data_IF_991822842200
#
_entry.id   IF_991822842200
#
_cell.length_a   1.000
_cell.length_b   1.000
_cell.length_c   1.000
_cell.angle_alpha   90.00
_cell.angle_beta   90.00
_cell.angle_gamma   90.00
#
_symmetry.space_group_name_H-M   'P 1'
#
loop_
_entity.id
_entity.type
_entity.pdbx_description
1 polymer ?
#
# COMPACT_ATOMS: atom_id res chain seq x y z
N UNK A 1 2.37 -4.58 45.97
CA UNK A 1 3.50 -5.82 44.34
C UNK A 1 3.43 -4.69 43.75
N UNK A 2 3.00 -3.63 42.94
CA UNK A 2 3.22 -2.95 41.77
C UNK A 2 4.23 -2.28 41.45
N UNK A 3 4.52 -1.80 42.72
CA UNK A 3 5.74 -0.47 42.54
C UNK A 3 6.90 -1.65 42.26
N UNK A 4 7.49 -2.52 43.83
CA UNK A 4 8.49 -3.72 43.40
C UNK A 4 8.49 -4.20 41.85
N UNK A 5 7.50 -4.59 41.13
CA UNK A 5 7.37 -5.22 40.28
C UNK A 5 7.94 -4.49 39.19
N UNK A 6 7.88 -3.31 39.28
CA UNK A 6 8.63 -2.18 38.08
C UNK A 6 10.00 -1.91 38.66
N UNK A 7 10.61 -1.73 39.83
CA UNK A 7 11.84 -1.58 40.20
C UNK A 7 12.62 -2.79 40.68
N UNK A 8 12.26 -4.43 40.41
CA UNK A 8 12.70 -5.41 40.42
C UNK A 8 12.77 -6.40 39.74
N UNK A 9 14.41 -6.73 38.70
CA UNK A 9 14.03 -8.05 37.58
C UNK A 9 13.44 -9.07 37.96
N UNK A 10 14.25 -9.27 39.63
CA UNK A 10 14.05 -11.09 40.23
C UNK A 10 12.29 -11.01 40.17
N UNK A 11 11.26 -9.60 40.94
CA UNK A 11 10.22 -9.61 41.09
C UNK A 11 9.46 -10.03 39.74
N UNK A 12 9.58 -8.81 38.75
CA UNK A 12 9.32 -9.28 37.29
C UNK A 12 9.25 -10.97 37.13
N UNK A 13 10.55 -11.46 36.74
CA UNK A 13 10.52 -13.04 36.58
C UNK A 13 10.19 -13.53 37.58
N UNK A 14 9.66 -13.83 38.21
CA UNK A 14 8.88 -14.05 39.92
C UNK A 14 7.68 -14.35 39.25
N UNK A 15 6.64 -13.22 38.88
CA UNK A 15 5.41 -12.92 38.18
C UNK A 15 5.03 -13.49 37.14
N UNK A 16 6.54 -13.68 35.95
CA UNK A 16 5.91 -13.84 34.48
C UNK A 16 6.11 -15.55 34.69
N UNK A 17 6.75 -15.92 35.20
CA UNK A 17 7.50 -17.49 35.62
C UNK A 17 5.91 -18.57 36.21
N UNK A 18 5.19 -17.40 37.61
CA UNK A 18 4.33 -17.75 37.99
C UNK A 18 2.96 -17.67 37.31
N UNK A 19 2.51 -16.83 36.66
CA UNK A 19 1.87 -16.51 35.17
C UNK A 19 1.97 -17.63 34.17
N UNK A 20 3.26 -18.13 33.71
CA UNK A 20 3.28 -19.18 32.83
C UNK A 20 2.90 -20.69 33.18
N UNK A 21 3.42 -20.49 34.72
CA UNK A 21 3.08 -22.09 34.74
C UNK A 21 1.79 -22.16 35.11
N UNK A 22 1.20 -21.56 35.25
CA UNK A 22 -0.59 -21.49 35.62
C UNK A 22 -1.35 -21.47 34.53
N UNK A 23 -0.76 -20.54 32.92
CA UNK A 23 -1.34 -20.77 32.09
C UNK A 23 -1.30 -22.03 31.18
N UNK A 24 -0.02 -22.46 31.39
CA UNK A 24 -0.07 -24.25 31.20
C UNK A 24 -0.93 -25.11 31.53
N UNK A 25 -1.16 -24.91 33.30
CA UNK A 25 -1.76 -25.96 34.09
C UNK A 25 -3.09 -25.27 33.65
N UNK A 26 -3.90 -24.15 33.48
CA UNK A 26 -5.05 -24.20 33.14
C UNK A 26 -5.60 -24.90 31.12
N UNK A 27 -4.33 -24.57 30.84
CA UNK A 27 -4.39 -25.11 29.28
C UNK A 27 -4.32 -27.05 29.57
N UNK A 28 -3.55 -27.76 30.39
CA UNK A 28 -3.45 -29.19 30.31
C UNK A 28 -4.54 -29.82 31.70
N UNK A 29 -5.00 -29.26 32.32
CA UNK A 29 -5.73 -29.89 33.48
C UNK A 29 -6.54 -30.34 33.18
N UNK A 30 -7.18 -30.77 32.49
CA UNK A 30 -7.55 -32.18 31.32
C UNK A 30 -7.02 -33.54 31.17
N UNK A 31 -5.99 -33.00 30.96
CA UNK A 31 -4.56 -34.01 30.59
C UNK A 31 -4.00 -34.40 31.58
N UNK A 32 -3.80 -33.83 32.84
CA UNK A 32 -2.95 -33.93 34.10
C UNK A 32 -3.56 -34.78 35.07
N UNK A 33 -3.39 -36.01 35.93
CA UNK A 33 -3.42 -36.40 36.81
C UNK A 33 -4.09 -35.59 37.88
N UNK A 34 -4.99 -35.72 38.87
CA UNK A 34 -5.40 -34.67 40.04
C UNK A 34 -4.22 -34.28 40.99
N UNK A 35 -2.98 -35.24 41.07
CA UNK A 35 -2.25 -35.72 42.11
C UNK A 35 -1.33 -34.01 41.06
N UNK A 36 -0.79 -34.00 40.07
CA UNK A 36 -0.06 -33.41 39.47
C UNK A 36 -0.43 -31.89 39.87
N UNK A 37 -1.86 -31.47 39.44
CA UNK A 37 -2.93 -30.27 39.40
C UNK A 37 -2.67 -29.90 40.93
N UNK A 38 -2.68 -30.92 41.95
CA UNK A 38 -2.45 -30.00 43.38
C UNK A 38 -0.83 -29.69 43.90
N UNK A 39 -0.33 -30.34 42.84
CA UNK A 39 1.37 -30.35 43.12
C UNK A 39 1.62 -29.09 42.53
N UNK A 40 0.89 -28.90 41.72
CA UNK A 40 1.40 -27.27 40.56
C UNK A 40 0.91 -26.22 40.90
N UNK A 41 -0.61 -26.22 41.74
CA UNK A 41 -1.70 -25.62 42.15
C UNK A 41 -0.56 -25.21 43.66
N UNK A 42 -0.48 -26.01 44.70
CA UNK A 42 0.58 -25.30 45.83
C UNK A 42 1.83 -24.98 45.50
N UNK A 43 2.55 -25.24 44.28
CA UNK A 43 3.91 -24.70 44.32
C UNK A 43 3.80 -22.97 43.44
N UNK A 44 2.65 -22.91 42.99
CA UNK A 44 2.21 -21.49 42.12
C UNK A 44 1.60 -20.45 43.34
N UNK A 45 1.07 -21.10 44.20
CA UNK A 45 0.43 -20.35 45.75
C UNK A 45 1.59 -20.09 46.32
N UNK A 46 2.55 -20.98 46.75
CA UNK A 46 3.72 -20.71 47.45
C UNK A 46 4.60 -19.19 47.05
N UNK A 47 4.75 -19.66 45.58
CA UNK A 47 5.56 -18.31 44.66
C UNK A 47 4.44 -16.60 45.01
N UNK A 48 2.90 -17.10 45.16
CA UNK A 48 2.57 -16.09 44.95
C UNK A 48 2.65 -15.06 46.55
N UNK A 49 2.34 -16.30 47.03
CA UNK A 49 2.87 -15.71 48.67
C UNK A 49 3.71 -14.99 48.96
N UNK A 50 4.77 -15.83 48.82
CA UNK A 50 5.99 -15.36 48.69
C UNK A 50 6.58 -13.79 47.43
N UNK A 51 5.35 -13.62 46.95
CA UNK A 51 5.58 -12.29 46.07
C UNK A 51 4.80 -11.41 46.68
N UNK A 52 3.61 -11.62 47.77
CA UNK A 52 2.75 -10.81 48.17
C UNK A 52 3.39 -10.61 49.81
N UNK A 53 3.88 -11.48 50.36
CA UNK A 53 4.94 -11.00 51.27
C UNK A 53 6.33 -10.20 51.25
N UNK A 54 6.23 -10.10 49.99
CA UNK A 54 7.49 -8.99 49.94
C UNK A 54 8.73 -9.89 50.20
N UNK A 55 9.07 -10.89 49.93
CA UNK A 55 10.24 -12.13 50.12
C UNK A 55 11.29 -11.01 49.72
N UNK A 56 12.87 -11.76 50.48
CA UNK A 56 13.79 -11.53 49.67
C UNK A 56 14.62 -12.31 48.26
N UNK A 57 15.18 -11.79 47.78
CA UNK A 57 15.88 -12.43 46.37
C UNK A 57 16.37 -13.72 46.60
N UNK A 58 16.54 -14.15 47.89
CA UNK A 58 17.16 -16.07 47.74
C UNK A 58 15.51 -16.67 47.88
N UNK A 59 14.82 -16.28 48.75
CA UNK A 59 13.53 -17.13 49.01
C UNK A 59 12.78 -16.96 47.85
N UNK A 60 12.83 -15.81 46.88
CA UNK A 60 12.25 -15.70 45.47
C UNK A 60 12.78 -16.90 44.74
N UNK A 61 14.66 -16.60 45.18
CA UNK A 61 14.75 -17.87 43.68
C UNK A 61 14.06 -19.80 44.58
N UNK A 62 14.33 -19.36 45.60
CA UNK A 62 14.06 -21.01 46.23
C UNK A 62 12.48 -21.31 45.36
N UNK A 63 12.24 -19.91 45.88
CA UNK A 63 10.46 -20.80 45.51
C UNK A 63 10.19 -20.66 43.91
N UNK A 64 10.78 -19.91 43.30
CA UNK A 64 11.00 -20.49 41.52
C UNK A 64 11.96 -21.50 41.24
N UNK A 65 12.55 -22.32 41.64
CA UNK A 65 13.17 -23.49 41.10
C UNK A 65 12.42 -24.42 42.11
N UNK A 66 11.47 -24.62 43.01
CA UNK A 66 10.45 -24.97 43.42
C UNK A 66 9.05 -25.67 42.55
N UNK A 67 8.92 -24.18 42.11
CA UNK A 67 7.87 -24.36 40.76
C UNK A 67 8.44 -24.52 39.76
N UNK A 68 9.75 -24.32 39.00
CA UNK A 68 10.37 -25.30 38.43
C UNK A 68 10.34 -26.87 37.71
N UNK A 69 11.33 -27.37 39.29
CA UNK A 69 11.19 -28.60 39.70
C UNK A 69 9.76 -29.30 39.36
N UNK A 70 8.81 -28.81 39.96
CA UNK A 70 7.15 -29.02 39.52
C UNK A 70 6.57 -29.39 38.68
N UNK A 71 6.92 -27.96 37.91
CA UNK A 71 6.96 -28.08 36.58
C UNK A 71 7.09 -28.80 35.25
N UNK A 72 8.62 -28.87 35.29
CA UNK A 72 9.13 -30.07 34.74
C UNK A 72 8.83 -31.33 34.82
N UNK A 73 8.67 -31.95 36.37
CA UNK A 73 8.18 -33.13 36.65
C UNK A 73 6.55 -33.94 35.68
N UNK A 74 5.71 -32.58 35.92
CA UNK A 74 4.05 -32.95 35.86
C UNK A 74 3.88 -32.13 34.29
N UNK A 75 4.17 -30.82 34.24
CA UNK A 75 3.69 -30.73 32.85
C UNK A 75 4.59 -31.13 31.47
N UNK A 76 3.37 -31.51 30.42
CA UNK A 76 3.06 -32.18 29.04
C UNK A 76 4.61 -31.01 28.53
N UNK A 77 5.49 -31.56 27.66
CA UNK A 77 6.11 -30.66 26.93
C UNK A 77 5.22 -30.53 25.62
N UNK A 78 5.10 -29.08 25.13
CA UNK A 78 4.19 -29.13 24.06
C UNK A 78 4.92 -29.36 22.90
N UNK A 79 4.33 -30.11 21.54
CA UNK A 79 5.51 -30.24 20.73
C UNK A 79 5.26 -28.92 19.92
N UNK A 80 6.79 -28.77 19.15
CA UNK A 80 7.27 -27.80 18.47
C UNK A 80 7.03 -26.49 19.58
N UNK A 81 7.52 -25.96 20.46
CA UNK A 81 6.80 -24.83 21.00
C UNK A 81 7.08 -23.43 20.50
N UNK A 82 8.54 -23.62 19.88
CA UNK A 82 8.88 -22.28 19.68
C UNK A 82 8.03 -21.68 17.78
N UNK A 83 7.48 -22.51 17.48
CA UNK A 83 6.23 -22.77 16.16
C UNK A 83 5.31 -22.09 16.27
N UNK A 84 4.75 -22.72 17.75
CA UNK A 84 2.84 -22.70 17.88
C UNK A 84 3.44 -20.80 18.33
N UNK A 85 4.27 -20.54 19.64
CA UNK A 85 4.30 -18.85 20.29
C UNK A 85 4.45 -18.02 19.06
N UNK A 86 5.60 -18.69 17.74
CA UNK A 86 5.77 -17.50 16.65
C UNK A 86 4.02 -17.46 15.71
N UNK A 87 3.41 -18.66 15.50
CA UNK A 87 2.11 -18.58 14.83
C UNK A 87 1.21 -17.91 15.72
N UNK A 88 0.78 -18.14 17.04
CA UNK A 88 -0.10 -17.43 17.89
C UNK A 88 0.53 -15.70 17.66
N UNK A 89 1.49 -15.29 17.77
CA UNK A 89 1.96 -13.93 17.48
C UNK A 89 1.62 -13.32 15.89
N UNK A 90 2.33 -13.98 14.81
CA UNK A 90 1.93 -13.99 13.71
C UNK A 90 -0.17 -13.47 13.51
N UNK A 91 -0.43 -14.44 14.05
CA UNK A 91 -2.20 -14.62 14.21
C UNK A 91 -2.59 -13.03 14.85
N UNK A 92 -2.08 -12.50 16.01
CA UNK A 92 -2.47 -11.73 16.75
C UNK A 92 -2.05 -10.42 16.04
N UNK A 93 -1.07 -10.09 15.48
CA UNK A 93 -0.10 -9.19 14.91
C UNK A 93 -1.02 -9.12 13.71
N UNK A 94 -1.36 -10.20 13.10
CA UNK A 94 -2.02 -10.28 11.63
C UNK A 94 -3.49 -9.10 11.99
N UNK A 95 -4.67 -9.90 13.19
CA UNK A 95 -5.66 -9.96 13.43
C UNK A 95 -5.18 -7.93 14.03
N UNK A 96 -4.57 -7.46 14.34
CA UNK A 96 -4.93 -6.55 14.50
C UNK A 96 -4.12 -5.43 13.39
N UNK A 97 -3.69 -5.82 12.61
CA UNK A 97 -3.42 -5.04 11.49
C UNK A 97 -4.49 -5.16 10.53
N UNK A 98 -5.00 -6.13 10.27
CA UNK A 98 -6.23 -5.91 9.69
C UNK A 98 -7.78 -5.27 10.46
N UNK A 99 -7.63 -5.40 11.81
CA UNK A 99 -8.46 -4.55 12.76
C UNK A 99 -8.41 -2.91 11.97
N UNK A 100 -7.24 -2.68 12.27
CA UNK A 100 -5.96 -0.87 11.86
C UNK A 100 -7.12 -0.85 10.58
N UNK A 101 -6.83 -1.42 9.63
CA UNK A 101 -6.74 -1.62 8.48
C UNK A 101 -7.93 -1.92 8.03
N UNK A 102 -9.70 -2.54 8.03
CA UNK A 102 -10.58 -2.47 8.32
C UNK A 102 -11.10 -1.20 8.70
N UNK A 103 -10.93 -0.93 9.91
CA UNK A 103 -12.23 0.35 10.35
C UNK A 103 -10.90 1.71 10.26
N UNK A 104 -9.97 2.02 10.41
CA UNK A 104 -9.21 3.45 10.44
C UNK A 104 -8.41 3.97 9.24
N UNK A 105 -7.46 2.61 8.98
CA UNK A 105 -6.39 3.61 7.55
C UNK A 105 -6.16 2.65 6.94
N UNK A 106 -6.80 2.31 5.44
CA UNK A 106 -6.10 1.91 4.31
C UNK A 106 -4.97 2.17 3.75
N UNK A 107 -3.93 1.48 3.48
CA UNK A 107 -3.43 1.94 2.39
C UNK A 107 -3.07 1.62 1.13
N UNK A 108 -2.93 3.19 0.29
CA UNK A 108 -3.56 2.66 -0.94
C UNK A 108 -1.78 3.21 -1.66
N UNK A 109 -1.61 3.08 -3.39
CA UNK A 109 -0.93 3.84 -3.79
C UNK A 109 -1.36 3.67 -5.28
N UNK A 110 -0.93 5.19 -5.49
CA UNK A 110 -1.68 5.97 -6.73
C UNK A 110 -0.64 5.39 -7.63
N UNK A 111 -1.99 5.05 -8.65
CA UNK A 111 -1.53 4.19 -10.08
C UNK A 111 -1.15 4.85 -10.86
N UNK A 112 -2.04 6.18 -11.05
CA UNK A 112 -1.82 7.21 -11.84
C UNK A 112 -1.68 8.65 -11.87
N UNK A 113 -1.07 9.38 -12.94
CA UNK A 113 -0.70 10.76 -12.34
C UNK A 113 -1.92 11.61 -12.38
N UNK A 114 -3.24 11.31 -12.96
CA UNK A 114 -4.53 12.42 -12.61
C UNK A 114 -5.22 13.03 -11.93
N UNK A 115 -4.42 12.94 -10.50
CA UNK A 115 -4.17 13.58 -8.97
C UNK A 115 -3.07 14.99 -9.21
N UNK A 116 -2.18 14.83 -9.92
CA UNK A 116 -1.28 15.86 -10.25
C UNK A 116 -1.81 17.45 -10.44
N UNK A 117 -1.24 18.07 -10.13
CA UNK A 117 -0.02 18.93 -9.34
C UNK A 117 0.38 17.96 -7.58
N UNK A 118 -1.30 18.02 -7.39
CA UNK A 118 -1.21 17.53 -6.02
C UNK A 118 -0.40 15.82 -5.45
N UNK A 119 -0.99 14.68 -6.35
CA UNK A 119 -0.30 13.78 -5.54
C UNK A 119 0.11 13.17 -7.11
N UNK A 120 1.06 12.42 -6.84
CA UNK A 120 1.89 12.06 -7.44
C UNK A 120 1.84 10.10 -8.15
N UNK A 121 1.33 9.79 -8.96
CA UNK A 121 1.10 8.61 -9.49
C UNK A 121 2.75 7.82 -9.66
N UNK A 122 2.73 6.70 -9.92
CA UNK A 122 3.56 5.80 -10.43
C UNK A 122 3.85 6.39 -11.72
N UNK A 123 5.08 6.90 -12.52
CA UNK A 123 5.66 7.15 -13.47
C UNK A 123 6.14 6.13 -14.29
N UNK A 124 6.28 6.09 -15.48
CA UNK A 124 7.02 5.49 -16.40
C UNK A 124 8.09 6.13 -17.66
N UNK A 125 9.31 5.87 -17.54
CA UNK A 125 10.05 6.50 -19.16
C UNK A 125 10.62 5.81 -19.23
N UNK A 126 10.18 4.94 -21.11
CA UNK A 126 10.48 3.68 -22.06
C UNK A 126 11.95 4.48 -22.34
N UNK A 127 12.48 4.17 -22.11
CA UNK A 127 14.17 4.47 -23.09
C UNK A 127 14.06 4.01 -24.25
N UNK A 128 13.36 2.93 -24.95
CA UNK A 128 12.92 2.32 -26.20
C UNK A 128 12.00 2.94 -27.27
N UNK A 129 11.62 4.13 -27.26
CA UNK A 129 10.41 5.38 -26.89
C UNK A 129 9.01 4.51 -27.43
N UNK A 130 8.58 5.45 -26.92
CA UNK A 130 7.09 5.63 -27.38
C UNK A 130 7.30 6.46 -28.95
N UNK A 131 7.07 5.90 -29.72
CA UNK A 131 6.66 6.46 -31.20
C UNK A 131 5.03 6.89 -31.24
N UNK A 132 4.39 7.49 -30.34
CA UNK A 132 3.26 8.22 -30.68
C UNK A 132 3.32 8.33 -31.88
N UNK A 133 2.04 8.55 -33.15
CA UNK A 133 1.99 8.49 -34.36
C UNK A 133 1.96 10.49 -34.24
N UNK A 134 3.10 11.18 -34.44
CA UNK A 134 3.24 12.47 -35.14
C UNK A 134 4.05 13.22 -34.14
N UNK A 135 4.63 12.31 -33.24
CA UNK A 135 6.25 12.78 -32.02
C UNK A 135 7.35 12.25 -32.37
N UNK A 136 7.66 13.48 -33.44
CA UNK A 136 9.26 13.17 -33.90
C UNK A 136 10.25 14.00 -32.46
N UNK A 137 10.57 13.25 -31.53
CA UNK A 137 11.16 13.46 -30.34
C UNK A 137 12.35 12.43 -30.31
N UNK A 138 13.52 12.13 -30.54
CA UNK A 138 14.48 11.09 -29.76
C UNK A 138 13.71 11.19 -28.32
N UNK A 139 13.95 10.31 -27.26
CA UNK A 139 13.44 9.86 -25.93
C UNK A 139 15.39 9.87 -25.47
N UNK A 140 15.83 10.83 -25.22
CA UNK A 140 17.09 11.11 -23.93
C UNK A 140 17.29 10.07 -23.75
N UNK A 141 17.97 9.48 -23.79
CA UNK A 141 18.47 7.38 -23.39
C UNK A 141 19.37 7.89 -22.32
N UNK A 142 18.13 7.20 -21.12
CA UNK A 142 18.94 7.83 -19.65
C UNK A 142 19.39 6.83 -19.60
N UNK A 143 21.21 7.12 -18.65
CA UNK A 143 21.76 6.45 -17.81
C UNK A 143 21.52 5.23 -16.47
N UNK A 144 21.63 4.17 -16.48
CA UNK A 144 21.20 3.89 -15.01
C UNK A 144 22.43 3.88 -14.34
N UNK A 145 22.36 4.11 -13.34
CA UNK A 145 23.38 4.62 -12.41
C UNK A 145 23.92 2.99 -12.00
N UNK A 146 25.01 3.64 -11.25
CA UNK A 146 26.16 2.14 -10.21
C UNK A 146 26.31 2.59 -9.07
N UNK A 147 26.53 1.81 -8.38
CA UNK A 147 27.32 1.44 -6.93
C UNK A 147 26.20 2.57 -5.87
N UNK A 148 26.54 3.89 -5.56
CA UNK A 148 26.10 4.29 -4.25
C UNK A 148 25.20 5.01 -4.58
N UNK A 149 25.00 5.94 -6.07
CA UNK A 149 24.11 6.57 -6.41
C UNK A 149 22.77 5.56 -6.87
N UNK A 150 22.75 4.41 -7.64
CA UNK A 150 21.72 3.23 -7.63
C UNK A 150 20.99 3.54 -6.37
N UNK A 151 21.79 3.14 -4.95
CA UNK A 151 21.09 2.78 -3.89
C UNK A 151 20.52 4.10 -3.43
N UNK A 152 20.85 5.41 -3.55
CA UNK A 152 20.42 6.37 -3.63
C UNK A 152 18.76 6.74 -4.20
N UNK A 153 18.96 6.64 -5.33
CA UNK A 153 17.96 6.64 -6.15
C UNK A 153 16.64 5.52 -5.70
N UNK A 154 17.06 3.90 -5.37
CA UNK A 154 16.32 3.11 -4.76
C UNK A 154 15.20 4.01 -3.64
N UNK A 155 16.29 4.34 -2.51
CA UNK A 155 15.56 4.99 -1.51
C UNK A 155 14.57 6.38 -1.94
N UNK A 156 15.05 6.68 -3.07
CA UNK A 156 14.29 8.08 -4.02
C UNK A 156 13.12 7.26 -4.33
N UNK A 157 12.80 6.19 -4.46
CA UNK A 157 11.80 5.26 -4.97
C UNK A 157 11.96 5.21 -6.65
N UNK A 158 12.87 5.59 -6.95
CA UNK A 158 13.27 5.42 -8.41
C UNK A 158 13.88 3.81 -8.37
N UNK A 159 13.33 2.80 -9.65
CA UNK A 159 13.62 1.71 -9.84
C UNK A 159 14.22 1.75 -11.30
N UNK A 160 15.06 0.38 -11.94
CA UNK A 160 15.14 0.22 -13.49
C UNK A 160 14.64 -1.43 -13.72
N UNK A 161 13.90 -1.36 -15.02
CA UNK A 161 13.89 -2.92 -15.25
C UNK A 161 14.58 -2.79 -16.98
N UNK A 162 15.32 -3.64 -16.68
CA UNK A 162 16.18 -3.85 -17.78
C UNK A 162 15.83 -5.33 -18.47
N UNK A 163 15.33 -6.00 -19.75
CA UNK A 163 15.05 -7.36 -19.97
C UNK A 163 16.01 -7.12 -21.32
N UNK A 164 16.96 -8.33 -21.30
CA UNK A 164 17.56 -8.69 -22.64
C UNK A 164 16.86 -10.26 -23.53
N UNK A 165 16.70 -10.07 -24.63
CA UNK A 165 16.97 -11.10 -25.55
C UNK A 165 17.47 -12.13 -25.16
N UNK A 166 17.25 -13.25 -24.99
CA UNK A 166 18.15 -14.20 -24.76
C UNK A 166 18.52 -15.18 -25.86
N UNK A 167 17.82 -15.25 -27.09
CA UNK A 167 17.45 -15.97 -28.53
C UNK A 167 17.10 -14.72 -29.11
N UNK A 168 17.33 -15.32 -30.01
CA UNK A 168 16.92 -14.70 -31.85
C UNK A 168 15.56 -15.20 -31.69
N UNK A 169 14.30 -14.21 -32.06
CA UNK A 169 12.69 -14.57 -31.85
C UNK A 169 12.11 -13.62 -32.05
N UNK A 170 10.57 -13.74 -32.10
CA UNK A 170 9.34 -13.06 -31.69
C UNK A 170 8.99 -12.91 -30.37
N UNK A 171 8.51 -11.80 -30.10
CA UNK A 171 7.89 -11.93 -29.35
C UNK A 171 6.64 -12.32 -29.31
N UNK A 172 6.61 -13.18 -28.33
CA UNK A 172 5.15 -14.42 -28.37
C UNK A 172 4.34 -14.06 -27.82
N UNK A 173 4.50 -13.76 -26.71
CA UNK A 173 3.56 -13.56 -25.12
C UNK A 173 4.11 -12.36 -24.07
N UNK A 174 3.26 -11.97 -23.64
CA UNK A 174 3.78 -11.08 -22.58
C UNK A 174 2.54 -11.56 -21.17
N UNK A 175 2.66 -12.56 -20.15
CA UNK A 175 1.92 -12.86 -19.11
C UNK A 175 1.43 -11.83 -18.06
N UNK A 176 0.48 -11.83 -17.38
CA UNK A 176 -0.32 -11.16 -16.43
C UNK A 176 1.20 -11.55 -15.23
N UNK A 177 1.11 -10.20 -14.10
CA UNK A 177 1.95 -10.69 -13.14
C UNK A 177 1.31 -11.91 -11.53
N UNK A 178 2.50 -12.44 -11.66
CA UNK A 178 1.73 -13.65 -10.64
C UNK A 178 1.59 -12.80 -9.06
N UNK A 179 0.88 -12.87 -8.30
CA UNK A 179 0.64 -11.76 -6.85
C UNK A 179 0.17 -13.25 -6.12
N UNK A 180 0.94 -12.50 -4.66
CA UNK A 180 0.34 -13.08 -3.72
C UNK A 180 0.34 -11.86 -2.33
N UNK A 181 -1.14 -11.94 -2.43
CA UNK A 181 -1.78 -10.68 -1.71
C UNK A 181 -1.50 -9.38 -2.37
N UNK A 182 -0.98 -8.78 -1.87
CA UNK A 182 -0.59 -7.19 -2.60
C UNK A 182 0.69 -7.16 -3.62
N UNK A 183 1.57 -7.96 -3.01
CA UNK A 183 2.64 -8.22 -4.02
C UNK A 183 2.63 -8.68 -5.33
N UNK A 184 3.40 -8.10 -6.47
CA UNK A 184 3.82 -8.86 -7.91
C UNK A 184 5.16 -9.57 -7.85
N UNK A 185 5.10 -10.87 -7.40
CA UNK A 185 6.04 -11.48 -7.31
C UNK A 185 7.42 -11.86 -8.73
N UNK A 186 6.59 -12.42 -9.55
CA UNK A 186 7.26 -11.74 -10.87
C UNK A 186 6.45 -11.83 -12.56
N UNK A 187 6.90 -11.84 -13.38
CA UNK A 187 6.41 -11.29 -14.75
C UNK A 187 7.16 -12.31 -15.66
N UNK A 188 6.21 -12.69 -16.60
CA UNK A 188 7.18 -13.47 -17.76
C UNK A 188 6.63 -12.91 -18.95
N UNK A 189 7.73 -12.74 -20.36
CA UNK A 189 7.89 -12.62 -21.57
C UNK A 189 8.30 -13.90 -21.98
N UNK A 190 7.60 -14.42 -23.57
CA UNK A 190 8.39 -14.87 -24.19
C UNK A 190 9.02 -14.44 -25.20
N UNK A 191 10.46 -15.18 -25.92
CA UNK A 191 10.73 -14.67 -27.23
C UNK A 191 11.53 -15.83 -27.66
N UNK A 192 10.90 -15.97 -28.59
CA UNK A 192 11.49 -17.38 -29.80
C UNK A 192 11.41 -18.12 -28.78
N UNK A 193 10.39 -18.52 -28.16
CA UNK A 193 10.19 -19.75 -27.68
C UNK A 193 10.43 -19.63 -25.79
N UNK A 194 11.46 -18.91 -25.08
CA UNK A 194 12.51 -18.86 -24.34
C UNK A 194 11.81 -18.09 -23.18
N UNK A 195 11.89 -18.42 -22.19
CA UNK A 195 11.36 -17.68 -21.32
C UNK A 195 12.12 -16.57 -20.20
N UNK A 196 11.41 -15.38 -20.36
CA UNK A 196 12.23 -14.73 -19.82
C UNK A 196 11.55 -13.87 -18.18
N UNK A 197 12.18 -14.06 -17.41
CA UNK A 197 11.42 -13.34 -16.12
C UNK A 197 11.95 -12.55 -15.55
N UNK A 198 11.00 -11.52 -14.82
CA UNK A 198 10.85 -10.34 -14.39
C UNK A 198 10.48 -10.37 -13.05
N UNK A 199 11.52 -10.00 -12.21
CA UNK A 199 11.67 -10.93 -10.49
C UNK A 199 10.83 -8.78 -10.21
N UNK A 200 9.45 -8.73 -9.29
CA UNK A 200 9.11 -8.45 -8.56
C UNK A 200 8.77 -6.78 -9.65
N UNK A 201 7.78 -7.56 -11.02
CA UNK A 201 7.49 -6.47 -12.05
C UNK A 201 7.68 -5.05 -11.31
N UNK A 202 7.46 -4.02 -11.77
CA UNK A 202 7.20 -2.47 -11.66
C UNK A 202 5.70 -2.26 -12.43
N UNK A 203 4.80 -3.50 -11.67
CA UNK A 203 2.94 -3.40 -12.50
C UNK A 203 2.24 -2.81 -11.54
N UNK A 204 2.21 -1.44 -11.50
CA UNK A 204 1.50 -0.62 -9.99
C UNK A 204 0.83 0.44 -10.69
N UNK A 205 -0.03 0.06 -11.94
CA UNK A 205 -1.35 0.94 -12.03
C UNK A 205 -1.74 0.15 -13.51
N UNK A 206 -2.39 1.51 -14.44
CA UNK A 206 -3.63 1.36 -15.20
C UNK A 206 -3.18 0.87 -16.63
N UNK A 207 -1.76 0.83 -17.05
CA UNK A 207 -1.32 0.25 -18.13
C UNK A 207 -0.11 -0.99 -17.41
N UNK A 208 -0.43 -1.91 -18.21
CA UNK A 208 0.12 -2.93 -18.53
C UNK A 208 1.71 -2.57 -18.48
N UNK A 209 2.41 -3.59 -17.83
CA UNK A 209 4.30 -3.06 -19.08
C UNK A 209 4.64 -3.40 -20.05
N UNK A 210 3.28 -3.99 -20.64
CA UNK A 210 3.78 -4.24 -22.28
C UNK A 210 3.66 -2.68 -22.88
N UNK A 211 2.44 -1.96 -21.82
CA UNK A 211 2.04 -0.80 -22.82
C UNK A 211 2.93 0.39 -22.42
N UNK A 212 3.70 0.06 -21.22
CA UNK A 212 4.36 1.25 -20.61
C UNK A 212 5.91 1.04 -21.28
N UNK A 213 6.46 0.13 -21.59
CA UNK A 213 7.70 -0.43 -22.42
C UNK A 213 7.80 -0.16 -23.45
N UNK A 214 6.09 0.05 -24.42
CA UNK A 214 6.31 -0.06 -25.86
C UNK A 214 6.37 -1.41 -26.32
N UNK A 215 5.99 -2.78 -25.45
CA UNK A 215 6.10 -4.06 -26.58
C UNK A 215 5.19 -3.67 -27.60
N UNK A 216 5.72 -3.88 -28.49
CA UNK A 216 4.83 -4.50 -30.01
C UNK A 216 4.81 -5.97 -29.91
N UNK A 217 3.45 -6.96 -30.01
CA UNK A 217 3.38 -7.94 -30.11
C UNK A 217 4.18 -8.58 -31.49
N UNK A 218 4.53 -9.79 -31.81
CA UNK A 218 5.04 -10.80 -32.70
C UNK A 218 6.44 -9.77 -33.46
N UNK A 219 6.83 -8.37 -32.67
CA UNK A 219 8.39 -7.70 -32.66
C UNK A 219 9.46 -8.71 -32.59
N UNK A 220 10.58 -9.05 -33.69
CA UNK A 220 11.87 -9.42 -33.54
C UNK A 220 12.44 -9.14 -32.77
N UNK A 221 13.48 -9.88 -31.70
CA UNK A 221 14.42 -9.04 -31.25
C UNK A 221 15.60 -9.95 -31.82
N UNK A 222 16.87 -9.33 -31.39
CA UNK A 222 18.27 -10.44 -31.35
C UNK A 222 18.67 -10.37 -30.16
N UNK A 223 19.07 -11.57 -30.09
CA UNK A 223 19.53 -12.24 -28.90
C UNK A 223 20.74 -10.98 -28.35
N UNK A 224 20.51 -10.47 -27.49
CA UNK A 224 20.96 -9.56 -25.84
C UNK A 224 20.48 -8.18 -26.70
N UNK A 225 19.40 -7.99 -27.07
CA UNK A 225 19.03 -6.84 -27.53
C UNK A 225 17.94 -6.45 -26.47
N UNK A 226 18.11 -5.36 -25.95
CA UNK A 226 17.24 -4.63 -25.40
C UNK A 226 15.53 -4.67 -25.06
N UNK A 227 15.22 -5.66 -25.01
CA UNK A 227 13.51 -5.54 -24.83
C UNK A 227 12.57 -4.60 -24.43
N UNK A 228 12.93 -4.88 -23.02
CA UNK A 228 12.60 -3.32 -22.20
C UNK A 228 13.63 -2.80 -21.35
N UNK A 229 13.30 -1.24 -20.97
CA UNK A 229 14.61 -0.49 -20.45
C UNK A 229 13.48 0.94 -20.17
N UNK A 230 13.12 0.51 -18.92
CA UNK A 230 12.40 1.63 -18.13
C UNK A 230 12.91 1.85 -16.60
N UNK A 231 12.73 3.18 -16.83
CA UNK A 231 12.71 4.00 -15.33
C UNK A 231 11.23 4.31 -14.79
N UNK A 232 11.38 3.47 -13.72
CA UNK A 232 10.15 4.00 -12.90
C UNK A 232 10.20 4.31 -11.77
N UNK A 233 9.26 5.40 -11.32
CA UNK A 233 9.15 6.21 -10.34
C UNK A 233 7.93 5.96 -9.38
N UNK A 234 8.24 5.38 -8.39
CA UNK A 234 7.36 4.94 -7.29
C UNK A 234 5.95 5.72 -7.38
N UNK A 235 6.02 6.59 -7.22
CA UNK A 235 5.22 7.95 -6.79
C UNK A 235 4.48 8.17 -5.36
N UNK A 236 3.26 8.01 -5.08
CA UNK A 236 2.91 8.43 -3.94
C UNK A 236 2.09 7.60 -3.11
N UNK A 237 2.63 7.06 -1.76
CA UNK A 237 1.84 6.14 -1.27
C UNK A 237 0.88 6.49 -0.19
N UNK A 238 -0.33 6.49 0.37
CA UNK A 238 -1.65 7.08 0.66
C UNK A 238 -2.06 6.12 2.02
N UNK A 239 -2.56 6.64 3.30
CA UNK A 239 -3.23 6.27 4.23
C UNK A 239 -4.28 6.76 3.95
N UNK A 240 -6.01 6.01 3.44
CA UNK A 240 -7.34 7.01 3.60
C UNK A 240 -7.81 6.37 4.81
N UNK A 241 -7.53 7.72 5.49
CA UNK A 241 -8.75 7.58 6.84
C UNK A 241 -10.14 7.05 6.21
N UNK A 242 -10.48 6.13 7.02
CA UNK A 242 -11.81 5.87 7.25
C UNK A 242 -12.55 6.04 8.09
N UNK A 243 -12.67 6.84 8.87
CA UNK A 243 -12.94 7.15 10.46
C UNK A 243 -13.47 8.79 9.84
N UNK A 244 -13.18 9.48 9.60
CA UNK A 244 -13.72 10.93 9.71
C UNK A 244 -14.85 11.22 8.80
N UNK A 245 -15.31 10.11 7.77
CA UNK A 245 -16.71 10.95 7.41
C UNK A 245 -17.83 9.91 8.32
N UNK A 246 -17.34 9.27 8.92
CA UNK A 246 -18.34 8.58 9.74
C UNK A 246 -19.04 10.07 10.82
N UNK A 247 -18.47 11.24 11.05
CA UNK A 247 -18.35 12.51 11.77
C UNK A 247 -18.96 13.37 11.65
N UNK A 248 -18.30 13.56 10.07
CA UNK A 248 -19.04 14.66 9.02
C UNK A 248 -18.63 14.18 7.65
N UNK A 249 -19.67 15.46 6.86
CA UNK A 249 -19.42 15.64 5.69
C UNK A 249 -18.13 15.64 4.94
N UNK A 250 -17.83 15.35 3.60
CA UNK A 250 -16.19 16.20 2.85
C UNK A 250 -16.77 17.26 2.43
N UNK A 251 -15.49 18.15 2.64
CA UNK A 251 -15.39 19.30 2.59
C UNK A 251 -15.06 19.51 1.06
N UNK A 252 -14.96 20.76 0.40
CA UNK A 252 -14.77 21.47 -1.02
C UNK A 252 -13.30 21.26 -0.83
N UNK A 253 -12.43 21.05 -1.56
CA UNK A 253 -10.90 20.51 -1.78
C UNK A 253 -10.31 19.28 -0.91
N UNK A 254 -11.00 18.79 -0.38
CA UNK A 254 -10.51 16.79 0.01
C UNK A 254 -10.17 16.01 -0.29
N UNK A 255 -9.54 15.57 -0.72
CA UNK A 255 -8.97 13.89 -1.45
C UNK A 255 -9.71 12.78 -1.03
N UNK A 256 -11.10 12.83 -1.41
CA UNK A 256 -11.99 11.46 -1.26
C UNK A 256 -11.66 10.67 -2.22
N UNK A 257 -11.79 9.23 -1.35
CA UNK A 257 -12.19 7.83 -2.17
C UNK A 257 -13.14 7.75 -2.27
N UNK A 258 -13.65 6.75 -3.64
CA UNK A 258 -15.55 6.72 -3.89
C UNK A 258 -15.31 5.08 -4.15
N UNK A 259 -16.46 4.66 -4.46
CA UNK A 259 -16.81 2.98 -4.88
C UNK A 259 -17.19 3.65 -5.84
N UNK A 260 -16.93 3.12 -7.69
CA UNK A 260 -18.04 3.19 -8.13
C UNK A 260 -19.14 3.06 -8.68
N UNK A 261 -19.57 1.72 -7.37
CA UNK A 261 -20.98 0.66 -7.38
C UNK A 261 -22.05 1.76 -7.42
N UNK A 262 -22.04 2.65 -6.78
CA UNK A 262 -23.25 3.94 -6.42
C UNK A 262 -23.48 4.86 -7.70
N UNK A 263 -22.73 4.84 -8.77
CA UNK A 263 -22.88 5.69 -9.97
C UNK A 263 -23.70 5.00 -11.33
N UNK A 264 -24.84 5.65 -11.61
CA UNK A 264 -25.83 4.70 -12.39
C UNK A 264 -24.85 5.09 -14.11
N UNK A 265 -25.04 3.40 -14.44
CA UNK A 265 -25.07 2.92 -15.80
C UNK A 265 -24.63 3.83 -16.96
N UNK A 266 -25.73 4.77 -16.95
CA UNK A 266 -25.51 5.87 -17.94
C UNK A 266 -24.42 7.29 -17.95
N UNK A 267 -24.21 7.07 -16.65
CA UNK A 267 -22.75 8.02 -16.25
C UNK A 267 -21.52 7.58 -16.68
N UNK A 268 -21.31 5.57 -16.29
CA UNK A 268 -20.02 5.18 -16.13
C UNK A 268 -20.00 5.11 -17.48
N UNK A 269 -20.65 4.30 -18.58
CA UNK A 269 -20.77 4.28 -20.25
C UNK A 269 -21.13 5.02 -20.92
N UNK A 270 -20.28 5.86 -21.88
CA UNK A 270 -20.74 6.25 -22.83
C UNK A 270 -20.27 6.16 -24.33
N UNK A 271 -20.20 6.39 -25.27
CA UNK A 271 -19.25 6.15 -26.94
C UNK A 271 -18.07 6.56 -26.22
N UNK A 272 -17.44 7.15 -25.57
CA UNK A 272 -16.36 7.69 -25.33
C UNK A 272 -15.75 7.15 -24.34
N UNK A 273 -16.10 6.60 -23.15
CA UNK A 273 -14.98 6.26 -21.81
C UNK A 273 -16.11 5.49 -21.02
N UNK A 274 -15.64 4.52 -20.79
CA UNK A 274 -15.89 3.61 -19.46
C UNK A 274 -15.75 3.68 -18.34
N UNK A 275 -16.18 4.07 -17.41
CA UNK A 275 -15.88 3.35 -15.63
C UNK A 275 -16.39 2.28 -15.36
N UNK A 276 -15.02 1.78 -14.93
CA UNK A 276 -16.01 0.08 -14.63
C UNK A 276 -16.60 -0.23 -13.41
N UNK A 277 -17.19 -0.96 -13.12
CA UNK A 277 -18.39 -1.42 -11.61
C UNK A 277 -17.46 -1.59 -10.17
N UNK A 278 -17.25 -0.77 -9.35
CA UNK A 278 -17.15 -1.33 -8.03
C UNK A 278 -15.68 -1.10 -8.28
N UNK A 279 -14.85 0.10 -8.56
CA UNK A 279 -13.44 0.42 -8.57
C UNK A 279 -13.47 1.48 -7.65
N UNK A 280 -12.35 1.79 -6.62
CA UNK A 280 -11.78 2.51 -6.05
C UNK A 280 -11.15 3.94 -6.66
N UNK A 281 -11.95 5.06 -6.55
CA UNK A 281 -11.41 5.77 -7.25
C UNK A 281 -10.86 6.84 -6.37
N UNK A 282 -9.69 7.50 -6.62
CA UNK A 282 -9.11 8.66 -5.86
C UNK A 282 -9.13 10.39 -6.64
N UNK A 283 -10.11 11.05 -6.57
CA UNK A 283 -10.51 12.48 -6.44
C UNK A 283 -10.43 13.44 -5.71
N UNK A 284 -10.24 14.91 -6.29
CA UNK A 284 -10.62 15.81 -5.58
C UNK A 284 -11.97 16.43 -5.56
N UNK A 285 -12.33 17.03 -4.42
CA UNK A 285 -13.77 17.22 -4.15
C UNK A 285 -14.21 18.94 -4.82
N UNK A 286 -14.39 18.70 -5.97
CA UNK A 286 -14.65 20.34 -6.55
C UNK A 286 -15.58 20.95 -6.47
N UNK A 287 -16.83 20.11 -6.73
CA UNK A 287 -18.51 20.93 -6.42
C UNK A 287 -19.03 20.42 -5.47
N UNK A 288 -20.13 20.47 -4.46
CA UNK A 288 -20.92 20.34 -3.83
C UNK A 288 -22.28 20.41 -4.16
N UNK A 289 -23.33 19.48 -3.76
CA UNK A 289 -24.39 19.33 -4.07
C UNK A 289 -25.58 21.01 -4.33
N UNK A 290 -26.14 21.31 -5.27
CA UNK A 290 -26.40 22.47 -5.25
C UNK A 290 -25.92 23.69 -6.21
N UNK A 291 -24.66 23.49 -6.30
CA UNK A 291 -23.68 24.45 -6.87
C UNK A 291 -23.89 24.58 -8.32
N UNK A 292 -24.02 25.65 -9.00
CA UNK A 292 -23.67 25.64 -10.72
C UNK A 292 -21.61 25.79 -11.04
N UNK A 293 -21.99 24.97 -11.74
CA UNK A 293 -19.99 24.44 -11.84
C UNK A 293 -19.27 25.19 -13.55
N UNK A 294 -18.85 26.18 -13.08
CA UNK A 294 -18.26 26.34 -14.84
C UNK A 294 -16.50 26.03 -14.78
N UNK A 295 -16.41 25.87 -16.28
CA UNK A 295 -14.59 26.41 -16.47
C UNK A 295 -14.73 27.43 -17.31
N UNK A 296 -13.81 28.35 -16.44
CA UNK A 296 -13.35 29.67 -17.08
C UNK A 296 -12.17 29.62 -18.51
N UNK A 297 -12.00 30.78 -19.02
CA UNK A 297 -11.38 30.51 -20.43
C UNK A 297 -9.71 30.70 -19.91
N UNK A 298 -9.85 30.86 -18.75
CA UNK A 298 -8.02 30.91 -17.87
C UNK A 298 -8.10 29.45 -17.01
N UNK A 299 -8.33 28.83 -17.54
CA UNK A 299 -8.68 26.62 -17.48
C UNK A 299 -9.10 27.15 -15.72
N UNK A 300 -9.61 27.80 -15.03
CA UNK A 300 -9.94 27.57 -13.55
C UNK A 300 -11.72 27.14 -13.24
N UNK A 301 -11.63 26.39 -12.13
CA UNK A 301 -13.43 26.36 -11.98
C UNK A 301 -13.94 27.33 -11.03
N UNK A 302 -15.17 27.92 -11.88
CA UNK A 302 -16.16 28.99 -11.21
C UNK A 302 -17.12 28.01 -10.59
N UNK A 303 -17.28 28.23 -8.86
CA UNK A 303 -18.31 27.76 -8.45
C UNK A 303 -19.79 28.85 -8.08
N UNK A 304 -20.79 28.97 -8.62
CA UNK A 304 -21.43 29.92 -7.93
C UNK A 304 -21.39 31.41 -8.97
N UNK A 305 -20.11 31.51 -10.03
CA UNK A 305 -20.03 32.67 -10.15
C UNK A 305 -18.52 33.16 -9.43
N UNK A 306 -18.27 32.35 -8.30
CA UNK A 306 -16.80 32.98 -7.54
C UNK A 306 -15.50 32.05 -8.37
N UNK A 307 -14.43 32.07 -9.16
CA UNK A 307 -13.37 31.59 -9.45
C UNK A 307 -12.86 31.09 -7.74
N UNK A 308 -12.03 29.68 -8.07
CA UNK A 308 -11.34 28.74 -7.59
C UNK A 308 -10.23 29.50 -8.09
N UNK A 309 -9.28 29.49 -6.79
CA UNK A 309 -7.61 30.03 -7.22
C UNK A 309 -6.51 29.23 -5.99
N UNK A 310 -5.35 29.70 -6.40
CA UNK A 310 -4.40 28.94 -5.28
C UNK A 310 -4.48 29.60 -3.99
N UNK A 311 -5.14 30.48 -3.93
CA UNK A 311 -5.58 31.23 -2.31
C UNK A 311 -6.78 30.32 -1.68
N UNK A 312 -7.20 29.16 -2.69
CA UNK A 312 -8.53 28.65 -1.84
C UNK A 312 -7.85 26.89 -1.21
N UNK A 313 -8.45 26.38 -0.11
CA UNK A 313 -7.37 25.92 0.43
C UNK A 313 -7.79 24.93 -0.21
N UNK A 314 -6.39 23.87 -0.38
CA UNK A 314 -6.71 23.00 -1.06
C UNK A 314 -6.16 22.67 -2.49
N UNK A 315 -6.23 24.28 -3.02
CA UNK A 315 -6.45 24.62 -4.77
C UNK A 315 -4.96 24.90 -4.98
N UNK A 316 -3.90 25.27 -4.09
CA UNK A 316 -2.53 26.02 -4.05
C UNK A 316 -2.21 25.51 -5.01
N UNK A 317 -1.62 24.11 -5.26
CA UNK A 317 -0.74 23.57 -6.34
C UNK A 317 -1.66 23.59 -7.97
N UNK A 318 -3.01 23.02 -7.71
CA UNK A 318 -3.72 22.80 -9.05
C UNK A 318 -4.35 24.13 -9.30
N UNK A 319 -4.13 25.39 -9.11
CA UNK A 319 -4.24 26.78 -9.64
C UNK A 319 -2.73 27.77 -9.36
N UNK A 320 -1.57 27.08 -9.22
CA UNK A 320 -0.23 27.82 -9.30
C UNK A 320 0.67 27.47 -10.89
N UNK A 321 -0.30 27.24 -11.74
CA UNK A 321 0.00 27.50 -12.85
C UNK A 321 0.11 28.38 -14.29
N UNK A 322 1.00 29.37 -14.57
CA UNK A 322 0.82 30.54 -15.69
C UNK A 322 -0.49 30.36 -16.55
N UNK A 323 -1.22 31.23 -16.56
CA UNK A 323 -2.55 31.39 -17.37
C UNK A 323 -1.96 31.53 -18.38
N UNK A 324 -1.10 32.54 -18.76
CA UNK A 324 -0.63 32.86 -19.82
C UNK A 324 0.23 31.92 -20.73
N UNK A 325 0.53 30.97 -20.20
CA UNK A 325 1.24 29.72 -21.04
C UNK A 325 0.31 29.04 -21.81
N UNK A 326 0.54 28.90 -22.97
CA UNK A 326 -0.60 27.44 -23.62
C UNK A 326 -0.73 26.34 -23.29
N UNK A 327 -1.49 24.95 -23.25
CA UNK A 327 -1.10 24.02 -22.74
C UNK A 327 0.05 23.41 -23.41
N UNK A 328 0.83 22.74 -22.75
CA UNK A 328 2.12 21.61 -23.44
C UNK A 328 1.81 20.21 -22.72
N UNK A 329 2.17 19.70 -24.00
CA UNK A 329 2.07 18.27 -23.74
C UNK A 329 3.38 17.57 -22.19
N UNK A 330 2.97 16.93 -21.14
CA UNK A 330 3.42 16.17 -20.45
C UNK A 330 3.50 17.83 -19.17
N UNK A 331 2.90 18.44 -19.44
CA UNK A 331 2.78 19.98 -18.29
C UNK A 331 1.42 20.12 -18.02
N UNK A 332 1.61 20.12 -16.87
CA UNK A 332 0.06 20.17 -15.94
C UNK A 332 -0.44 22.05 -16.28
N UNK A 333 -1.72 22.45 -16.84
CA UNK A 333 -1.85 23.46 -16.82
C UNK A 333 -3.77 23.49 -17.09
N UNK A 334 -4.44 22.79 -15.62
CA UNK A 334 -5.38 23.42 -15.08
C UNK A 334 -6.76 22.63 -16.26
N UNK A 335 -7.71 23.12 -15.98
CA UNK A 335 -9.11 22.58 -16.54
C UNK A 335 -9.27 22.77 -18.37
N UNK A 336 -9.72 22.14 -19.00
CA UNK A 336 -9.94 22.23 -20.09
C UNK A 336 -11.35 21.81 -20.81
N UNK A 337 -12.23 23.17 -21.09
CA UNK A 337 -13.58 22.93 -21.20
C UNK A 337 -13.29 22.20 -23.18
N UNK A 338 -13.02 21.23 -23.18
CA UNK A 338 -12.90 21.00 -24.99
C UNK A 338 -13.04 19.71 -24.90
N UNK A 339 -13.54 19.15 -26.08
CA UNK A 339 -13.77 17.80 -27.05
C UNK A 339 -13.13 16.73 -26.20
N UNK A 340 -13.76 15.87 -25.45
CA UNK A 340 -13.06 14.55 -24.72
C UNK A 340 -12.21 14.58 -23.72
N UNK A 341 -12.18 16.07 -23.38
CA UNK A 341 -11.49 16.38 -21.34
C UNK A 341 -12.58 16.90 -20.63
N UNK A 342 -13.88 17.39 -20.73
CA UNK A 342 -14.70 17.63 -20.13
C UNK A 342 -16.04 17.74 -20.36
N UNK A 343 -16.36 16.73 -20.69
CA UNK A 343 -17.49 16.78 -21.94
C UNK A 343 -18.79 16.95 -21.35
N UNK A 344 -19.38 17.04 -19.99
CA UNK A 344 -20.30 17.53 -19.38
C UNK A 344 -20.46 19.24 -19.49
N UNK A 345 -19.27 19.62 -19.40
CA UNK A 345 -19.21 21.23 -19.72
C UNK A 345 -19.55 21.65 -21.38
N UNK A 346 -19.40 21.07 -22.43
CA UNK A 346 -19.37 21.20 -23.54
C UNK A 346 -20.74 21.59 -23.93
N UNK A 347 -20.29 22.85 -24.72
CA UNK A 347 -21.47 23.84 -25.58
C UNK A 347 -22.30 24.63 -24.20
N UNK A 348 -22.00 24.41 -22.67
CA UNK A 348 -22.14 24.96 -21.60
C UNK A 348 -21.47 26.38 -21.24
N UNK A 349 -21.33 27.06 -21.45
CA UNK A 349 -20.27 28.36 -21.17
C UNK A 349 -21.15 29.00 -19.90
N UNK A 350 -22.51 28.92 -19.34
CA UNK A 350 -22.60 29.19 -18.19
C UNK A 350 -22.38 28.12 -17.34
N UNK A 351 -21.87 26.84 -17.62
CA UNK A 351 -21.72 25.83 -16.82
C UNK A 351 -23.17 24.39 -16.39
N UNK A 352 -22.94 23.84 -15.62
CA UNK A 352 -23.59 22.89 -15.14
C UNK A 352 -24.40 22.51 -13.56
N UNK A 353 -25.35 22.65 -13.69
CA UNK A 353 -25.60 22.35 -12.12
C UNK A 353 -25.44 20.65 -11.57
#
# INVERSE_FOLDING_TARGET
>A
MISRWFLSRTVRHATAMRRHVQKLLHHQRDVLSPQAVEALQSAIAELRHALAAGADKAALHQQMENLEKTANKWLKPYPHPAWRENVEVLLVALAIAMGIRTFFLQPFKIPTGSMQPTLYGVTSVPDLTRHRPGEQGNAERFEIPTGLERIREWFAGVSYVVVRAKTDGELLAVKQPFKILIFNIYQTLNIGGVTHWIFFPPDYGSLTLAQRAGLQPRKFYRKGEEVIRLKVVAGDHLFVDRLTYNFRPPRRGEIIVFETKGIPEAYRETDRWSIPADQFYIKRLVGLGGERLQISPDRHIVVNGEKITASTPHFENVYSFDTNQAPRDSHYSGHIAGFGLAPFFEGKPEGVL
#
